data_IF_159215604064
#
_entry.id   IF_159215604064
#
_cell.length_a   1.000
_cell.length_b   1.000
_cell.length_c   1.000
_cell.angle_alpha   90.00
_cell.angle_beta   90.00
_cell.angle_gamma   90.00
#
_symmetry.space_group_name_H-M   'P 1'
#
loop_
_entity.id
_entity.type
_entity.pdbx_description
1 polymer ?
#
# COMPACT_ATOMS: atom_id res chain seq x y z
N UNK A 1 -9.59 -24.16 3.27
CA UNK A 1 -9.04 -23.10 3.90
C UNK A 1 -8.18 -22.57 2.50
N UNK A 2 -8.94 -21.20 2.08
CA UNK A 2 -8.21 -20.57 0.82
C UNK A 2 -7.16 -19.54 0.98
N UNK A 3 -6.16 -19.86 1.84
CA UNK A 3 -5.02 -19.15 2.57
C UNK A 3 -3.62 -18.42 1.64
N UNK A 4 -3.40 -17.30 2.17
CA UNK A 4 -2.09 -16.67 1.21
C UNK A 4 -1.14 -17.18 1.96
N UNK A 5 0.03 -17.62 1.41
CA UNK A 5 1.29 -18.50 1.95
C UNK A 5 1.83 -17.11 2.56
N UNK A 6 2.92 -17.26 3.82
CA UNK A 6 3.31 -16.56 4.78
C UNK A 6 4.69 -15.58 3.92
N UNK A 7 5.47 -16.33 2.94
CA UNK A 7 6.45 -15.70 2.33
C UNK A 7 5.33 -14.21 1.35
N UNK A 8 5.02 -14.82 0.77
CA UNK A 8 3.89 -13.60 -0.49
C UNK A 8 3.27 -12.22 0.39
N UNK A 9 2.70 -12.76 1.91
CA UNK A 9 2.22 -11.96 2.54
C UNK A 9 3.28 -11.03 3.65
N UNK A 10 4.56 -11.69 4.15
CA UNK A 10 5.44 -10.97 4.63
C UNK A 10 6.04 -9.77 3.07
N UNK A 11 5.84 -10.60 2.34
CA UNK A 11 6.63 -9.50 0.64
C UNK A 11 5.59 -8.75 0.40
N UNK A 12 4.24 -8.96 0.57
CA UNK A 12 3.13 -7.76 0.50
C UNK A 12 3.53 -6.38 1.89
N UNK A 13 3.62 -6.78 3.37
CA UNK A 13 3.36 -5.97 4.69
C UNK A 13 4.93 -4.98 4.14
N UNK A 14 5.75 -5.59 3.77
CA UNK A 14 7.15 -4.71 3.63
C UNK A 14 7.11 -4.14 2.38
N UNK A 15 6.05 -4.24 1.23
CA UNK A 15 5.94 -3.01 0.47
C UNK A 15 4.84 -2.20 1.20
N UNK A 16 4.18 -2.30 2.17
CA UNK A 16 3.44 -1.29 2.76
C UNK A 16 4.30 -0.33 3.44
N UNK A 17 5.01 -1.35 4.43
CA UNK A 17 6.04 -1.06 5.27
C UNK A 17 6.95 -0.07 4.79
N UNK A 18 7.26 -0.35 3.91
CA UNK A 18 8.15 0.97 2.91
C UNK A 18 7.58 2.04 1.93
N UNK A 19 6.17 1.67 1.74
CA UNK A 19 5.59 2.78 1.62
C UNK A 19 5.07 4.12 2.49
N UNK A 20 5.07 3.55 4.02
CA UNK A 20 5.07 4.41 4.85
C UNK A 20 6.14 5.04 5.26
N UNK A 21 7.35 4.38 4.47
CA UNK A 21 8.57 5.28 5.72
C UNK A 21 8.43 6.13 4.23
N UNK A 22 8.29 5.57 3.06
CA UNK A 22 8.60 7.24 1.93
C UNK A 22 8.23 8.34 2.00
N UNK A 23 6.68 8.11 2.83
CA UNK A 23 5.68 8.58 2.95
C UNK A 23 5.98 9.98 4.32
N UNK A 24 6.59 8.96 5.33
CA UNK A 24 6.98 9.82 6.19
C UNK A 24 8.43 10.73 5.94
N UNK A 25 8.77 10.04 5.01
CA UNK A 25 10.18 10.95 4.60
C UNK A 25 9.79 12.44 3.82
N UNK A 26 8.82 11.57 3.24
CA UNK A 26 8.07 13.19 2.19
C UNK A 26 7.25 14.03 3.04
N UNK A 27 7.04 13.74 3.93
CA UNK A 27 6.61 14.62 5.58
C UNK A 27 7.48 15.38 5.70
N UNK A 28 8.93 14.96 6.27
CA UNK A 28 9.64 16.00 6.33
C UNK A 28 9.89 16.74 5.76
N UNK A 29 9.51 16.61 4.29
CA UNK A 29 9.88 18.37 3.41
C UNK A 29 8.69 18.81 3.57
N UNK A 30 7.24 18.04 3.13
CA UNK A 30 6.33 19.08 3.18
C UNK A 30 4.93 18.58 3.65
N UNK A 31 4.27 19.15 4.24
CA UNK A 31 3.58 19.03 5.43
C UNK A 31 2.05 18.93 4.36
N UNK A 32 1.54 17.86 3.35
CA UNK A 32 0.53 17.48 2.57
C UNK A 32 -0.41 16.81 3.14
N UNK A 33 -1.52 17.10 3.20
CA UNK A 33 -3.20 16.56 3.33
C UNK A 33 -3.26 15.29 2.79
N UNK A 34 -2.68 14.58 1.32
CA UNK A 34 -3.06 13.74 0.73
C UNK A 34 -1.92 12.43 1.30
N UNK A 35 -0.54 12.69 1.67
CA UNK A 35 0.30 12.04 2.39
C UNK A 35 -0.13 11.85 3.62
N UNK A 36 -0.73 12.51 4.88
CA UNK A 36 -1.23 12.23 6.01
C UNK A 36 -2.59 11.49 6.02
N UNK A 37 -3.16 11.26 5.05
CA UNK A 37 -4.00 10.53 4.61
C UNK A 37 -3.64 9.13 3.99
N UNK A 38 -2.69 8.91 3.18
CA UNK A 38 -1.53 8.07 2.61
C UNK A 38 -1.34 7.33 3.77
N UNK A 39 -0.56 7.77 4.33
CA UNK A 39 0.16 7.04 5.68
C UNK A 39 -0.79 6.31 6.36
N UNK A 40 -2.08 7.30 7.04
CA UNK A 40 -2.93 6.63 8.12
C UNK A 40 -3.39 5.47 6.95
N UNK A 41 -4.16 5.50 6.07
CA UNK A 41 -4.65 4.04 5.37
C UNK A 41 -3.25 2.95 4.98
N UNK A 42 -2.53 3.48 4.82
CA UNK A 42 -1.39 2.38 4.66
C UNK A 42 -1.25 1.59 6.12
N UNK A 43 -1.35 2.54 7.16
CA UNK A 43 -1.05 1.76 8.52
C UNK A 43 -2.11 0.49 8.80
N UNK A 44 -3.60 1.26 8.45
CA UNK A 44 -4.62 -0.02 8.46
C UNK A 44 -4.70 -0.79 7.50
N UNK A 45 -4.32 -0.80 6.32
CA UNK A 45 -4.07 -1.98 5.31
C UNK A 45 -3.09 -2.97 5.85
N UNK A 46 -1.64 -2.42 6.71
CA UNK A 46 -0.73 -2.91 6.76
C UNK A 46 -1.30 -3.92 8.12
N UNK A 47 -2.25 -3.26 9.10
CA UNK A 47 -2.68 -4.39 10.36
C UNK A 47 -3.27 -4.94 9.98
N UNK A 48 -4.21 -5.04 8.88
CA UNK A 48 -5.65 -5.63 8.14
C UNK A 48 -4.54 -7.06 7.89
N UNK A 49 -3.46 -6.73 6.47
CA UNK A 49 -2.81 -7.52 6.38
C UNK A 49 -1.78 -8.84 6.86
N UNK A 50 -1.58 -8.36 8.12
CA UNK A 50 -0.85 -8.97 9.65
C UNK A 50 -2.09 -9.65 10.59
N UNK A 51 -3.08 -9.71 10.11
CA UNK A 51 -4.06 -10.20 11.05
C UNK A 51 -4.79 -11.44 10.38
N UNK A 52 -4.88 -10.67 9.23
CA UNK A 52 -5.82 -11.89 7.97
C UNK A 52 -5.17 -12.98 7.16
N UNK A 53 -5.30 -13.54 6.88
CA UNK A 53 -4.84 -14.80 5.91
C UNK A 53 -5.81 -15.09 5.18
N UNK A 54 -7.01 -15.02 5.08
CA UNK A 54 -8.05 -15.43 4.26
C UNK A 54 -8.00 -14.86 2.52
N UNK A 55 -7.55 -15.49 1.63
CA UNK A 55 -7.83 -14.89 -0.02
C UNK A 55 -8.64 -13.92 0.17
N UNK A 56 -10.13 -14.42 0.21
CA UNK A 56 -11.29 -13.50 -0.33
C UNK A 56 -11.15 -12.04 0.23
N UNK A 57 -10.83 -12.28 1.25
CA UNK A 57 -10.92 -11.25 2.29
C UNK A 57 -9.12 -9.91 2.05
N UNK A 58 -8.68 -10.51 1.69
CA UNK A 58 -7.46 -9.66 1.49
C UNK A 58 -7.45 -9.48 -0.47
N UNK A 59 -8.23 -10.09 -1.04
CA UNK A 59 -8.70 -9.34 -2.30
C UNK A 59 -10.08 -8.71 -2.36
N UNK A 60 -10.53 -8.46 -1.10
CA UNK A 60 -11.61 -6.84 -0.51
C UNK A 60 -10.33 -5.47 -0.51
N UNK A 61 -8.97 -5.83 0.40
CA UNK A 61 -7.83 -5.21 0.79
C UNK A 61 -7.43 -4.60 -0.81
N UNK A 62 -6.79 -5.86 -1.29
CA UNK A 62 -6.48 -5.48 -2.72
C UNK A 62 -7.11 -4.55 -3.66
N UNK A 63 -8.79 -4.94 -3.84
CA UNK A 63 -9.56 -3.56 -4.20
C UNK A 63 -9.93 -2.40 -4.01
N UNK A 64 -9.85 -2.76 -2.52
CA UNK A 64 -9.68 -0.71 -1.73
C UNK A 64 -8.76 -0.11 -2.16
N UNK A 65 -7.17 -0.84 -2.26
CA UNK A 65 -6.05 -0.23 -2.25
C UNK A 65 -5.99 0.44 -3.76
N UNK A 66 -6.44 -0.39 -4.36
CA UNK A 66 -6.36 -0.19 -5.87
C UNK A 66 -7.67 0.99 -6.52
N UNK A 67 -8.52 0.99 -5.72
CA UNK A 67 -9.15 2.22 -5.75
C UNK A 67 -8.70 3.56 -4.87
N UNK A 68 -8.17 3.50 -3.93
CA UNK A 68 -7.68 4.19 -3.45
C UNK A 68 -6.64 4.65 -4.15
N UNK A 69 -5.80 4.00 -4.84
CA UNK A 69 -4.68 4.29 -5.82
C UNK A 69 -5.54 5.17 -6.58
N UNK A 70 -5.96 4.66 -7.59
CA UNK A 70 -6.94 5.64 -8.91
C UNK A 70 -7.79 6.42 -8.36
N UNK A 71 -8.57 6.77 -7.49
CA UNK A 71 -9.12 7.98 -7.23
C UNK A 71 -8.62 9.20 -6.33
N UNK A 72 -7.66 8.80 -5.73
CA UNK A 72 -7.10 9.60 -4.85
C UNK A 72 -5.55 9.67 -4.81
N UNK A 73 -4.52 8.80 -5.06
CA UNK A 73 -2.99 8.77 -4.70
C UNK A 73 -2.41 8.87 -6.07
N UNK A 74 -3.33 8.69 -7.32
CA UNK A 74 -2.69 8.79 -8.31
C UNK A 74 -1.91 10.11 -8.82
N UNK A 75 -2.07 10.95 -8.06
CA UNK A 75 -1.37 12.16 -8.45
C UNK A 75 -0.31 12.40 -8.08
N UNK A 76 0.60 13.68 -8.62
CA UNK A 76 1.35 14.19 -8.67
C UNK A 76 1.42 14.78 -7.05
N UNK A 77 2.07 14.96 -5.59
CA UNK A 77 2.37 15.46 -4.53
C UNK A 77 2.76 16.35 -4.37
N UNK A 78 4.27 15.79 -4.67
CA UNK A 78 5.62 16.32 -5.31
C UNK A 78 6.44 16.25 -6.02
N UNK A 79 7.33 17.17 -6.31
CA UNK A 79 8.51 17.09 -7.80
C UNK A 79 9.60 16.06 -7.49
N UNK A 80 9.91 15.86 -6.11
CA UNK A 80 11.08 14.68 -5.50
C UNK A 80 11.13 13.21 -6.28
N UNK A 81 11.44 12.31 -6.06
CA UNK A 81 12.04 11.01 -6.39
C UNK A 81 11.03 10.25 -5.54
N UNK A 82 10.52 10.60 -4.41
CA UNK A 82 10.08 10.21 -3.45
C UNK A 82 8.73 9.88 -3.37
N UNK A 83 8.18 10.60 -4.01
CA UNK A 83 7.10 10.48 -5.06
C UNK A 83 6.43 9.76 -5.93
N UNK A 84 7.41 9.83 -6.72
CA UNK A 84 7.36 8.31 -7.62
C UNK A 84 7.43 7.04 -6.70
N UNK A 85 8.43 6.84 -5.92
CA UNK A 85 8.86 5.74 -5.03
C UNK A 85 7.63 5.69 -4.47
N UNK A 86 6.63 6.47 -3.79
CA UNK A 86 5.03 6.11 -3.49
C UNK A 86 4.22 6.17 -3.99
N UNK A 87 4.26 6.41 -5.29
CA UNK A 87 3.03 5.87 -6.27
C UNK A 87 3.93 4.36 -6.86
N UNK A 88 5.17 4.00 -6.90
CA UNK A 88 5.72 3.11 -7.40
C UNK A 88 5.17 1.74 -6.49
N UNK A 89 5.30 1.56 -5.31
CA UNK A 89 5.00 1.25 -3.99
C UNK A 89 3.82 0.51 -3.81
N UNK A 90 3.02 1.21 -4.38
CA UNK A 90 1.13 1.31 -4.58
C UNK A 90 0.75 0.23 -5.53
N UNK A 91 1.47 1.04 -6.65
CA UNK A 91 1.28 -0.31 -8.41
C UNK A 91 2.00 -1.36 -7.68
N UNK A 92 3.25 -1.52 -6.93
CA UNK A 92 3.66 -2.83 -7.09
C UNK A 92 2.84 -3.70 -5.93
N UNK A 93 2.56 -3.29 -5.13
CA UNK A 93 1.24 -4.22 -3.64
C UNK A 93 0.37 -4.42 -4.56
N UNK A 94 -0.48 -3.69 -5.40
CA UNK A 94 -1.74 -4.18 -6.31
C UNK A 94 -1.03 -5.01 -7.40
N UNK A 95 -0.05 -5.20 -8.16
CA UNK A 95 0.30 -5.84 -9.01
C UNK A 95 0.96 -7.45 -8.12
N UNK A 96 1.53 -7.52 -7.15
CA UNK A 96 2.23 -8.18 -6.32
C UNK A 96 1.11 -9.08 -5.51
N UNK A 97 -0.06 -8.47 -5.21
CA UNK A 97 -1.73 -8.81 -4.28
C UNK A 97 -2.20 -9.84 -5.64
N UNK A 98 -2.02 -9.35 -6.61
CA UNK A 98 -3.21 -9.64 -7.65
C UNK A 98 -2.64 -10.64 -8.34
N UNK A 99 -1.53 -11.03 -8.20
CA UNK A 99 -0.42 -11.87 -8.38
C UNK A 99 -0.67 -13.39 -7.36
N UNK A 100 -0.68 -13.24 -6.14
CA UNK A 100 -0.66 -13.72 -4.87
C UNK A 100 -2.04 -14.14 -4.80
N UNK A 101 -3.27 -13.31 -4.79
CA UNK A 101 -4.59 -13.84 -4.65
C UNK A 101 -5.18 -14.68 -5.60
N UNK A 102 -4.68 -14.67 -6.65
CA UNK A 102 -5.19 -15.89 -7.93
C UNK A 102 -5.41 -17.03 -7.41
#
# INVERSE_FOLDING_TARGET
MNKIDDKKRNELVIILSELIQTIELMMEEEKDYLLIQNENEARDWMDFLKNHTDKDELKSLENEISDRFFFKFDVQIGTSELDNKRAELMKEYIFKSNEYLK
#
